data_IF_960568907435
#
_entry.id   IF_960568907435
#
_cell.length_a   1.000
_cell.length_b   1.000
_cell.length_c   1.000
_cell.angle_alpha   90.00
_cell.angle_beta   90.00
_cell.angle_gamma   90.00
#
_symmetry.space_group_name_H-M   'P 1'
#
loop_
_entity.id
_entity.type
_entity.pdbx_description
1 polymer ?
#
# COMPACT_ATOMS: atom_id res chain seq x y z
N UNK A 1 93.36 121.42 34.40
CA UNK A 1 94.32 120.33 34.96
C UNK A 1 93.53 119.33 34.70
N UNK A 2 93.48 119.11 32.92
CA UNK A 2 93.72 117.82 32.79
C UNK A 2 93.85 116.38 33.31
N UNK A 3 92.38 115.96 33.28
CA UNK A 3 92.84 114.02 33.57
C UNK A 3 93.16 113.74 32.63
N UNK A 4 94.00 113.24 32.84
CA UNK A 4 95.65 112.49 31.71
C UNK A 4 94.94 111.29 31.30
N UNK A 5 93.97 110.82 30.65
CA UNK A 5 93.57 109.06 30.51
C UNK A 5 95.14 108.35 31.01
N UNK A 6 94.72 107.79 32.28
CA UNK A 6 95.83 106.98 32.56
C UNK A 6 96.94 105.85 31.83
N UNK A 7 96.12 105.36 30.76
CA UNK A 7 96.49 104.45 29.63
C UNK A 7 97.22 105.42 28.25
N UNK A 8 97.65 106.69 28.49
CA UNK A 8 98.26 107.09 27.93
C UNK A 8 99.81 106.76 27.15
N UNK A 9 100.39 105.79 26.42
CA UNK A 9 101.39 105.26 26.65
C UNK A 9 102.64 106.25 26.02
N UNK A 10 102.46 107.97 25.81
CA UNK A 10 103.21 108.74 26.21
C UNK A 10 103.92 108.91 27.56
N UNK A 11 103.14 108.89 28.30
CA UNK A 11 103.52 109.01 29.70
C UNK A 11 105.01 108.46 29.96
N UNK A 12 105.69 109.23 30.79
CA UNK A 12 107.10 108.11 31.40
C UNK A 12 106.21 107.67 32.90
N UNK A 13 106.06 106.22 32.85
CA UNK A 13 105.36 105.44 34.49
C UNK A 13 106.76 105.14 34.76
N UNK A 14 106.54 105.00 36.13
CA UNK A 14 107.92 104.88 36.88
C UNK A 14 107.45 103.21 37.13
N UNK A 15 108.98 102.61 37.46
CA UNK A 15 109.21 101.11 37.94
C UNK A 15 108.14 100.52 38.32
N UNK A 16 107.53 101.02 39.63
CA UNK A 16 106.45 100.45 40.57
C UNK A 16 104.55 100.72 39.97
N UNK A 17 104.99 101.72 39.12
CA UNK A 17 103.18 102.25 38.23
C UNK A 17 103.72 100.96 36.88
N UNK A 18 104.81 100.59 36.51
CA UNK A 18 104.62 99.99 35.37
C UNK A 18 104.61 98.38 36.31
N UNK A 19 104.74 97.82 37.39
CA UNK A 19 104.69 96.35 37.69
C UNK A 19 103.36 96.19 38.36
N UNK A 20 102.17 97.67 38.74
CA UNK A 20 101.07 97.14 39.11
C UNK A 20 100.37 97.19 38.03
N UNK A 21 100.70 97.99 37.41
CA UNK A 21 100.09 98.26 35.39
C UNK A 21 99.77 96.48 34.90
N UNK A 22 101.22 96.19 34.96
CA UNK A 22 101.25 94.53 34.37
C UNK A 22 100.30 93.57 35.08
N UNK A 23 100.43 93.64 36.17
CA UNK A 23 99.99 92.78 36.94
C UNK A 23 98.66 92.70 36.92
N UNK A 24 97.75 93.79 37.10
CA UNK A 24 96.35 94.09 36.79
C UNK A 24 96.15 94.21 35.54
N UNK A 25 96.99 94.29 34.44
CA UNK A 25 96.44 93.64 32.66
C UNK A 25 96.45 92.35 32.95
N UNK A 26 97.43 91.63 33.45
CA UNK A 26 97.84 90.35 33.33
C UNK A 26 96.16 89.55 34.06
N UNK A 27 95.96 89.98 35.35
CA UNK A 27 94.50 89.29 36.05
C UNK A 27 93.69 89.79 35.12
N UNK A 28 93.11 91.08 34.63
CA UNK A 28 91.94 91.17 33.98
C UNK A 28 92.44 90.12 31.70
N UNK A 29 92.97 89.95 31.96
CA UNK A 29 93.41 89.02 30.97
C UNK A 29 93.34 87.39 31.02
N UNK A 30 93.58 87.04 32.56
CA UNK A 30 93.47 85.49 32.68
C UNK A 30 91.48 85.59 33.24
N UNK A 31 91.20 86.61 34.01
CA UNK A 31 89.94 86.46 33.92
C UNK A 31 88.75 86.63 32.70
N UNK A 32 89.56 87.46 31.66
CA UNK A 32 88.50 87.54 30.45
C UNK A 32 88.59 86.10 29.44
N UNK A 33 90.18 85.16 29.78
CA UNK A 33 90.39 83.86 28.97
C UNK A 33 89.64 82.97 29.68
N UNK A 34 89.80 83.05 31.40
CA UNK A 34 88.62 81.92 31.72
C UNK A 34 87.27 82.38 31.45
N UNK A 35 86.98 83.49 31.29
CA UNK A 35 85.56 83.91 30.85
C UNK A 35 85.06 82.96 29.75
N UNK A 36 86.10 83.45 28.65
CA UNK A 36 85.94 82.83 27.15
C UNK A 36 86.32 81.18 27.31
N UNK A 37 87.08 80.69 28.30
CA UNK A 37 86.68 79.18 28.52
C UNK A 37 85.58 78.64 29.10
N UNK A 38 85.27 79.26 30.03
CA UNK A 38 83.81 79.02 31.10
C UNK A 38 82.56 79.02 29.62
N UNK A 39 82.80 80.35 29.07
CA UNK A 39 81.73 80.51 28.03
C UNK A 39 81.52 79.56 27.13
N UNK A 40 83.12 78.78 26.36
CA UNK A 40 82.97 77.85 25.30
C UNK A 40 82.59 76.65 25.95
N UNK A 41 82.70 76.35 27.28
CA UNK A 41 82.73 74.69 27.60
C UNK A 41 81.22 74.90 27.64
N UNK A 42 80.44 76.29 28.48
CA UNK A 42 78.99 76.13 28.46
C UNK A 42 78.69 75.99 27.15
N UNK A 43 78.97 76.52 25.80
CA UNK A 43 78.37 76.60 24.87
C UNK A 43 78.16 75.31 23.97
N UNK A 44 79.54 74.45 24.04
CA UNK A 44 79.71 73.01 23.60
C UNK A 44 78.48 71.92 24.66
N UNK A 45 78.36 72.24 25.87
CA UNK A 45 77.71 71.36 26.58
C UNK A 45 75.82 71.88 26.49
N UNK A 46 75.99 72.78 25.70
CA UNK A 46 74.56 73.40 25.86
C UNK A 46 73.98 72.73 24.22
N UNK A 47 74.93 72.50 23.19
CA UNK A 47 74.90 72.19 22.40
C UNK A 47 74.70 70.67 21.94
N UNK A 48 75.52 69.98 22.84
CA UNK A 48 75.10 68.00 23.32
C UNK A 48 73.91 67.89 23.92
N UNK A 49 73.58 69.36 24.72
CA UNK A 49 72.46 68.82 25.75
C UNK A 49 70.76 68.83 24.40
N UNK A 50 71.22 69.56 23.79
CA UNK A 50 69.80 69.97 22.55
C UNK A 50 70.09 68.75 21.37
N UNK A 51 71.13 68.17 21.22
CA UNK A 51 71.04 67.23 20.45
C UNK A 51 70.49 66.02 21.24
N UNK A 52 71.27 65.31 22.48
CA UNK A 52 70.48 64.17 23.35
C UNK A 52 68.78 64.53 23.41
N UNK A 53 68.35 65.94 23.98
CA UNK A 53 66.94 66.20 23.72
C UNK A 53 66.16 66.04 22.01
N UNK A 54 66.96 66.23 21.37
CA UNK A 54 66.42 65.84 19.66
C UNK A 54 65.87 64.03 19.65
N UNK A 55 67.22 63.39 19.96
CA UNK A 55 67.48 62.44 19.57
C UNK A 55 66.57 61.59 20.15
N UNK A 56 65.99 61.92 21.80
CA UNK A 56 65.21 61.48 22.74
C UNK A 56 64.26 61.36 22.42
N UNK A 57 63.72 62.69 21.53
CA UNK A 57 62.61 62.88 20.88
C UNK A 57 61.90 61.71 19.83
N UNK A 58 62.93 61.82 19.27
CA UNK A 58 63.01 60.62 17.75
C UNK A 58 63.08 59.76 18.32
N UNK A 59 63.71 58.98 19.47
CA UNK A 59 63.96 57.84 19.43
C UNK A 59 61.96 57.25 20.54
N UNK A 60 61.11 58.46 21.08
CA UNK A 60 60.23 58.40 21.36
C UNK A 60 59.04 58.04 20.33
N UNK A 61 59.46 59.10 19.41
CA UNK A 61 58.42 58.91 17.68
C UNK A 61 58.55 57.66 17.20
N UNK A 62 59.95 56.92 17.25
CA UNK A 62 60.29 55.65 16.89
C UNK A 62 59.55 54.55 17.75
N UNK A 63 59.30 54.56 19.20
CA UNK A 63 58.92 53.62 19.86
C UNK A 63 57.20 53.51 19.85
N UNK A 64 56.70 54.85 19.44
CA UNK A 64 55.67 54.76 19.02
C UNK A 64 54.98 54.24 17.60
N UNK A 65 55.71 54.67 16.48
CA UNK A 65 55.61 54.22 15.72
C UNK A 65 55.69 52.29 15.61
N UNK A 66 56.69 52.14 16.43
CA UNK A 66 56.85 50.40 16.36
C UNK A 66 55.32 49.70 16.77
N UNK A 67 55.12 50.48 18.03
CA UNK A 67 54.03 50.25 18.83
C UNK A 67 52.68 50.47 18.39
N UNK A 68 52.31 50.94 17.11
CA UNK A 68 51.60 51.36 15.93
C UNK A 68 51.37 50.16 15.17
N UNK A 69 52.51 49.96 14.52
CA UNK A 69 52.96 48.80 13.41
C UNK A 69 52.63 47.49 14.18
N UNK A 70 53.11 47.03 15.51
CA UNK A 70 52.74 46.34 16.06
C UNK A 70 50.99 45.75 16.02
N UNK A 71 50.78 46.33 17.02
CA UNK A 71 49.36 46.69 16.87
C UNK A 71 48.28 46.72 15.72
N UNK A 72 48.79 47.27 14.42
CA UNK A 72 48.07 47.02 13.27
C UNK A 72 48.27 45.88 12.71
N UNK A 73 49.41 45.23 12.89
CA UNK A 73 49.90 43.98 12.15
C UNK A 73 48.88 42.68 13.11
N UNK A 74 49.16 42.48 14.49
CA UNK A 74 47.99 42.08 15.23
C UNK A 74 46.63 42.46 14.86
N UNK A 75 46.14 42.90 14.60
CA UNK A 75 44.78 43.84 13.97
C UNK A 75 44.59 42.89 12.34
N UNK A 76 45.42 42.66 11.93
CA UNK A 76 45.61 42.43 10.98
C UNK A 76 45.80 40.55 10.55
N UNK A 77 46.14 40.18 11.28
CA UNK A 77 46.10 38.86 11.94
C UNK A 77 44.51 38.34 12.44
N UNK A 78 44.40 38.97 13.61
CA UNK A 78 43.32 38.84 14.59
C UNK A 78 41.64 39.12 12.93
N UNK A 79 41.67 39.97 12.18
CA UNK A 79 40.84 40.11 10.91
C UNK A 79 40.74 38.83 10.12
N UNK A 80 41.93 38.44 10.07
CA UNK A 80 42.38 37.34 8.71
C UNK A 80 41.53 35.94 9.41
N UNK A 81 41.98 35.57 10.65
CA UNK A 81 41.59 34.43 11.50
C UNK A 81 40.06 34.58 11.78
N UNK A 82 39.30 35.74 12.18
CA UNK A 82 37.88 35.85 12.18
C UNK A 82 37.71 35.48 11.04
N UNK A 83 37.86 36.21 9.77
CA UNK A 83 37.19 35.77 8.38
C UNK A 83 37.47 34.85 7.96
N UNK A 84 38.30 33.57 8.66
CA UNK A 84 38.96 32.60 8.28
C UNK A 84 37.64 31.75 8.98
N UNK A 85 37.55 32.08 10.44
CA UNK A 85 36.50 31.14 11.41
C UNK A 85 35.09 31.44 10.77
N UNK A 86 34.37 32.43 10.21
CA UNK A 86 33.35 32.65 9.71
C UNK A 86 33.32 32.01 8.67
N UNK A 87 34.23 31.63 7.36
CA UNK A 87 34.12 30.92 6.52
C UNK A 87 33.87 29.47 6.28
N UNK A 88 34.27 29.04 7.54
CA UNK A 88 34.74 28.08 8.66
C UNK A 88 33.71 27.21 8.86
N UNK A 89 32.58 28.22 10.00
CA UNK A 89 31.42 27.87 9.97
C UNK A 89 30.28 28.24 9.55
N UNK A 90 30.52 29.04 8.11
CA UNK A 90 29.36 29.01 7.23
C UNK A 90 29.37 27.77 6.19
N UNK A 91 30.75 26.79 6.11
CA UNK A 91 30.82 25.90 5.23
C UNK A 91 30.69 24.25 6.37
N UNK A 92 30.47 24.75 7.50
CA UNK A 92 30.11 23.61 8.79
C UNK A 92 28.43 23.57 8.39
N UNK A 93 28.15 24.59 8.56
CA UNK A 93 27.05 24.87 8.69
C UNK A 93 26.08 23.98 7.07
N UNK A 94 26.65 24.53 5.94
CA UNK A 94 26.38 24.24 4.63
C UNK A 94 25.97 22.71 4.84
N UNK A 95 27.49 21.87 5.39
CA UNK A 95 27.63 20.68 5.57
C UNK A 95 26.86 19.63 5.80
N UNK A 96 26.15 20.10 7.00
CA UNK A 96 25.58 19.64 8.19
C UNK A 96 23.96 19.94 7.70
N UNK A 97 23.70 20.73 6.98
CA UNK A 97 22.26 20.87 6.23
C UNK A 97 22.26 19.96 5.23
N UNK A 98 23.36 19.96 4.11
CA UNK A 98 23.12 18.82 3.24
C UNK A 98 23.81 17.17 3.88
N UNK A 99 24.38 16.92 4.84
CA UNK A 99 24.30 15.67 5.25
C UNK A 99 22.47 15.19 5.72
N UNK A 100 21.94 16.74 6.86
CA UNK A 100 20.76 15.94 7.06
C UNK A 100 19.81 15.94 6.33
N UNK A 101 19.59 16.97 4.77
CA UNK A 101 18.96 16.52 3.39
C UNK A 101 19.31 14.93 2.95
N UNK A 102 20.40 14.83 2.98
CA UNK A 102 20.64 13.12 2.68
C UNK A 102 20.40 12.31 3.36
N UNK A 103 20.09 12.37 4.44
CA UNK A 103 19.76 11.32 5.61
C UNK A 103 17.97 11.32 5.59
N UNK A 104 17.74 12.51 5.76
CA UNK A 104 16.08 12.36 5.17
C UNK A 104 15.53 11.73 4.04
N UNK A 105 16.51 11.79 2.90
CA UNK A 105 16.06 11.44 0.99
C UNK A 105 16.53 9.96 1.71
N UNK A 106 17.09 9.16 1.98
CA UNK A 106 17.88 8.12 2.60
C UNK A 106 16.69 7.56 3.42
N UNK A 107 16.30 8.08 4.32
CA UNK A 107 14.67 7.45 5.21
C UNK A 107 13.88 7.48 4.43
N UNK A 108 13.19 8.18 3.46
CA UNK A 108 11.94 8.14 2.10
C UNK A 108 12.41 7.25 1.77
N UNK A 109 13.35 6.81 0.88
CA UNK A 109 13.62 6.22 0.33
C UNK A 109 13.59 4.38 0.81
N UNK A 110 13.79 4.57 2.05
CA UNK A 110 13.76 3.51 2.85
C UNK A 110 12.30 2.87 3.07
N UNK A 111 11.68 3.89 3.13
CA UNK A 111 10.24 3.64 3.60
C UNK A 111 9.64 3.05 2.28
N UNK A 112 9.74 3.77 1.50
CA UNK A 112 9.06 3.93 0.12
C UNK A 112 9.44 2.20 -0.36
N UNK A 113 10.11 1.61 -0.17
CA UNK A 113 10.88 0.62 -0.69
C UNK A 113 10.27 -0.66 0.04
N UNK A 114 9.96 0.00 1.52
CA UNK A 114 9.44 -0.91 2.45
C UNK A 114 7.83 -0.99 2.60
N UNK A 115 7.28 -0.24 2.09
CA UNK A 115 5.79 -0.19 1.45
C UNK A 115 5.76 -1.02 0.00
N UNK A 116 6.49 -0.67 -0.96
CA UNK A 116 6.43 -1.60 -1.68
C UNK A 116 6.80 -2.88 -1.56
N UNK A 117 7.58 -3.41 -0.82
CA UNK A 117 7.86 -4.92 -0.74
C UNK A 117 6.28 -5.12 0.30
N UNK A 118 5.87 -4.50 1.33
CA UNK A 118 4.64 -4.63 2.21
C UNK A 118 3.54 -5.06 1.57
N UNK A 119 3.49 -4.07 0.37
CA UNK A 119 1.96 -4.14 -0.80
C UNK A 119 2.54 -5.34 -1.72
N UNK A 120 3.36 -5.85 -2.01
CA UNK A 120 3.47 -7.18 -2.76
C UNK A 120 3.28 -8.29 -1.90
N UNK A 121 3.66 -8.53 -0.67
CA UNK A 121 3.29 -9.39 0.21
C UNK A 121 1.91 -9.58 0.32
N UNK A 122 1.13 -8.52 0.40
CA UNK A 122 -0.80 -8.16 0.70
C UNK A 122 -1.02 -8.55 -0.76
N UNK A 123 -0.28 -8.50 -2.01
CA UNK A 123 -1.02 -9.23 -3.40
C UNK A 123 -0.60 -10.06 -3.15
N UNK A 124 0.60 -11.36 -3.32
CA UNK A 124 0.20 -12.24 -2.79
C UNK A 124 -0.60 -13.13 -2.03
N UNK A 125 -0.87 -12.70 -0.76
CA UNK A 125 -1.78 -13.19 0.25
C UNK A 125 -2.94 -12.82 -0.12
N UNK A 126 -3.54 -12.18 -0.96
CA UNK A 126 -4.77 -11.88 -1.91
C UNK A 126 -4.88 -12.96 -2.94
N UNK A 127 -3.68 -12.90 -3.89
CA UNK A 127 -3.56 -13.99 -4.85
C UNK A 127 -3.77 -15.42 -4.61
N UNK A 128 -3.18 -15.80 -3.28
CA UNK A 128 -3.42 -17.18 -2.61
C UNK A 128 -4.66 -17.77 -2.26
N UNK A 129 -5.33 -16.76 -1.84
CA UNK A 129 -6.68 -16.96 -1.22
C UNK A 129 -7.84 -16.85 -2.39
N UNK A 130 -7.69 -16.10 -3.38
CA UNK A 130 -8.62 -15.90 -4.93
C UNK A 130 -8.06 -17.35 -5.08
N UNK A 131 -7.08 -17.89 -5.12
CA UNK A 131 -6.68 -19.41 -6.10
C UNK A 131 -7.44 -20.14 -5.34
N UNK A 132 -7.15 -20.44 -3.95
CA UNK A 132 -7.99 -21.38 -3.02
C UNK A 132 -9.58 -21.56 -3.34
N UNK A 133 -9.62 -20.05 -2.99
CA UNK A 133 -11.55 -19.83 -3.58
C UNK A 133 -11.60 -20.49 -4.83
N UNK A 134 -11.22 -20.05 -6.01
CA UNK A 134 -11.19 -20.59 -7.05
C UNK A 134 -11.29 -22.08 -7.07
N UNK A 135 -10.27 -22.88 -6.33
CA UNK A 135 -10.28 -24.23 -6.39
C UNK A 135 -11.25 -24.79 -5.92
N UNK A 136 -11.64 -24.35 -4.44
CA UNK A 136 -13.40 -25.15 -3.95
C UNK A 136 -14.38 -24.67 -4.68
N UNK A 137 -14.70 -23.55 -5.18
CA UNK A 137 -15.38 -23.49 -6.17
C UNK A 137 -15.32 -24.70 -7.37
N UNK A 138 -14.12 -24.91 -8.28
CA UNK A 138 -14.20 -25.89 -8.98
C UNK A 138 -14.22 -27.04 -8.76
N UNK A 139 -13.95 -27.63 -7.23
CA UNK A 139 -13.94 -28.58 -7.13
C UNK A 139 -16.11 -29.24 -6.55
N UNK A 140 -16.31 -28.11 -6.25
CA UNK A 140 -17.51 -28.30 -5.88
C UNK A 140 -18.99 -27.94 -6.94
N UNK A 141 -18.33 -27.21 -8.20
CA UNK A 141 -18.56 -27.70 -9.47
C UNK A 141 -18.64 -29.01 -10.32
N UNK A 142 -17.16 -29.14 -10.05
CA UNK A 142 -17.30 -30.66 -10.58
C UNK A 142 -17.84 -31.86 -9.92
N UNK A 143 -18.53 -31.40 -8.49
CA UNK A 143 -19.30 -32.50 -8.04
C UNK A 143 -20.64 -32.66 -8.13
N UNK A 144 -21.01 -31.02 -8.48
CA UNK A 144 -22.49 -31.08 -9.04
C UNK A 144 -22.04 -31.47 -10.11
N UNK A 145 -21.54 -31.07 -10.97
CA UNK A 145 -22.08 -32.12 -12.43
C UNK A 145 -21.63 -33.43 -12.60
N UNK A 146 -20.98 -33.91 -11.56
CA UNK A 146 -20.78 -35.37 -11.65
C UNK A 146 -22.34 -36.24 -10.98
N UNK A 147 -22.85 -35.56 -10.02
CA UNK A 147 -23.79 -35.69 -9.77
C UNK A 147 -24.81 -35.90 -10.71
N UNK A 148 -25.24 -34.55 -11.51
CA UNK A 148 -26.13 -34.57 -12.78
C UNK A 148 -25.92 -35.45 -14.21
N UNK A 149 -24.35 -35.75 -14.36
CA UNK A 149 -24.45 -36.95 -15.06
C UNK A 149 -24.80 -38.13 -14.46
N UNK A 150 -24.35 -38.59 -13.06
CA UNK A 150 -25.87 -39.85 -12.62
C UNK A 150 -26.71 -39.48 -12.81
N UNK A 151 -27.74 -38.31 -12.14
CA UNK A 151 -29.25 -38.42 -12.72
C UNK A 151 -29.48 -38.41 -13.95
N UNK A 152 -28.84 -38.06 -14.85
CA UNK A 152 -28.98 -38.17 -16.06
C UNK A 152 -28.72 -39.94 -16.79
N UNK A 153 -27.84 -40.34 -16.04
CA UNK A 153 -28.04 -41.85 -16.13
C UNK A 153 -29.14 -42.62 -15.62
N UNK A 154 -29.31 -42.43 -14.66
CA UNK A 154 -30.67 -43.16 -13.97
C UNK A 154 -31.84 -42.53 -14.98
N UNK A 155 -32.02 -41.40 -15.72
CA UNK A 155 -33.24 -41.04 -16.09
C UNK A 155 -33.32 -42.10 -17.38
N UNK A 156 -32.41 -41.91 -18.07
CA UNK A 156 -31.91 -42.79 -18.93
C UNK A 156 -32.59 -44.16 -18.92
N UNK A 157 -31.91 -44.64 -18.07
CA UNK A 157 -31.90 -46.07 -17.48
C UNK A 157 -33.54 -46.28 -17.26
N UNK A 158 -34.15 -45.58 -16.47
CA UNK A 158 -35.85 -45.42 -16.95
C UNK A 158 -36.29 -45.09 -17.93
N UNK A 159 -36.14 -44.12 -18.87
CA UNK A 159 -36.89 -43.61 -19.70
C UNK A 159 -37.75 -42.80 -19.45
N UNK A 160 -37.72 -41.67 -18.38
CA UNK A 160 -38.00 -41.01 -17.32
C UNK A 160 -37.78 -39.83 -17.75
N UNK A 161 -38.67 -38.64 -17.73
CA UNK A 161 -38.65 -37.27 -17.91
C UNK A 161 -38.03 -36.20 -16.88
N UNK A 162 -37.27 -35.71 -16.35
CA UNK A 162 -37.54 -34.90 -15.08
C UNK A 162 -38.11 -33.80 -15.29
N UNK A 163 -38.85 -33.68 -14.62
CA UNK A 163 -40.22 -32.74 -14.41
C UNK A 163 -39.97 -31.59 -12.95
N UNK A 164 -40.72 -30.75 -13.00
CA UNK A 164 -40.79 -30.20 -11.75
C UNK A 164 -41.35 -31.11 -10.17
N UNK A 165 -42.38 -31.54 -10.94
CA UNK A 165 -42.93 -32.64 -10.23
C UNK A 165 -41.79 -34.44 -9.65
N UNK A 166 -40.69 -34.16 -10.29
CA UNK A 166 -39.97 -35.17 -10.35
C UNK A 166 -39.89 -36.08 -11.30
N UNK A 167 -39.16 -37.31 -11.11
CA UNK A 167 -39.35 -38.19 -12.74
C UNK A 167 -40.83 -38.55 -13.07
N UNK A 168 -40.93 -37.93 -13.92
CA UNK A 168 -42.22 -38.71 -14.98
C UNK A 168 -41.70 -39.96 -16.36
N UNK A 169 -42.74 -41.23 -15.63
CA UNK A 169 -42.37 -41.97 -16.47
C UNK A 169 -43.90 -42.24 -17.37
N UNK A 170 -43.48 -41.99 -18.91
CA UNK A 170 -44.75 -42.21 -19.17
C UNK A 170 -45.00 -43.42 -19.95
N UNK A 171 -46.27 -44.63 -19.70
CA UNK A 171 -46.45 -45.92 -20.32
C UNK A 171 -47.74 -45.71 -20.61
N UNK A 172 -47.32 -45.34 -22.02
CA UNK A 172 -48.23 -46.15 -23.53
C UNK A 172 -49.30 -47.16 -23.37
N UNK A 173 -50.44 -46.88 -24.40
CA UNK A 173 -51.21 -47.81 -24.69
C UNK A 173 -50.51 -49.29 -24.96
N UNK A 174 -49.77 -49.24 -25.99
CA UNK A 174 -48.93 -50.59 -26.43
C UNK A 174 -48.72 -51.57 -24.88
N UNK A 175 -48.89 -50.72 -23.76
CA UNK A 175 -48.62 -52.05 -22.76
C UNK A 175 -49.66 -52.68 -22.24
N UNK A 176 -51.04 -51.92 -22.66
CA UNK A 176 -52.52 -52.60 -22.11
C UNK A 176 -53.18 -53.26 -23.45
N UNK A 177 -53.78 -54.55 -23.25
CA UNK A 177 -54.77 -54.95 -24.01
C UNK A 177 -55.78 -53.76 -24.57
N UNK A 178 -55.99 -54.29 -25.62
CA UNK A 178 -57.07 -53.25 -26.36
C UNK A 178 -58.65 -53.58 -25.56
N UNK A 179 -58.62 -51.97 -24.94
CA UNK A 179 -59.96 -52.66 -23.55
C UNK A 179 -60.06 -52.79 -22.52
N UNK A 180 -59.09 -53.24 -22.22
CA UNK A 180 -58.35 -53.88 -20.86
C UNK A 180 -57.39 -52.83 -19.73
N UNK A 181 -57.77 -53.81 -18.98
CA UNK A 181 -56.40 -52.80 -17.41
C UNK A 181 -55.13 -54.05 -17.55
N UNK A 182 -55.03 -54.72 -18.41
CA UNK A 182 -54.22 -55.94 -18.26
C UNK A 182 -52.98 -55.40 -18.81
N UNK A 183 -51.69 -55.24 -17.91
CA UNK A 183 -50.47 -54.71 -18.54
C UNK A 183 -49.97 -56.30 -19.14
N UNK A 184 -49.04 -55.79 -20.25
CA UNK A 184 -48.31 -56.84 -21.12
C UNK A 184 -47.18 -57.15 -20.68
N UNK A 185 -46.16 -57.99 -21.47
CA UNK A 185 -44.87 -58.55 -21.13
C UNK A 185 -43.89 -56.93 -20.74
N UNK A 186 -43.57 -55.91 -22.01
CA UNK A 186 -43.43 -54.93 -22.06
C UNK A 186 -43.74 -54.19 -21.05
N UNK A 187 -44.67 -54.02 -19.90
CA UNK A 187 -45.19 -52.96 -19.19
C UNK A 187 -45.06 -53.41 -18.23
N UNK A 188 -44.40 -55.12 -17.59
CA UNK A 188 -44.01 -56.02 -16.64
C UNK A 188 -42.93 -55.29 -16.31
N UNK A 189 -41.30 -55.42 -17.63
CA UNK A 189 -40.36 -54.79 -17.73
C UNK A 189 -40.26 -53.35 -16.79
N UNK A 190 -41.14 -52.81 -17.46
CA UNK A 190 -41.13 -50.83 -16.81
C UNK A 190 -41.93 -51.00 -15.14
N UNK A 191 -42.72 -51.77 -14.66
CA UNK A 191 -42.98 -52.19 -13.38
C UNK A 191 -41.84 -52.42 -12.40
N UNK A 192 -40.95 -53.65 -13.30
CA UNK A 192 -39.74 -54.04 -12.04
C UNK A 192 -38.55 -52.79 -12.29
N UNK A 193 -38.85 -52.07 -13.27
CA UNK A 193 -37.56 -51.13 -13.14
C UNK A 193 -37.79 -49.94 -12.01
N UNK A 194 -39.44 -49.57 -12.27
CA UNK A 194 -40.36 -48.55 -11.27
C UNK A 194 -39.98 -48.94 -9.86
N UNK A 195 -40.42 -50.42 -9.78
CA UNK A 195 -40.13 -51.16 -8.42
C UNK A 195 -38.82 -50.93 -7.98
N UNK A 196 -37.93 -51.69 -8.39
CA UNK A 196 -36.47 -51.52 -7.98
C UNK A 196 -35.93 -50.29 -7.60
N UNK A 197 -36.63 -49.02 -8.23
CA UNK A 197 -35.70 -48.05 -7.88
C UNK A 197 -36.13 -47.67 -6.55
N UNK A 198 -38.17 -47.73 -6.03
CA UNK A 198 -38.85 -47.37 -5.15
C UNK A 198 -38.42 -48.18 -3.70
N UNK A 199 -37.42 -49.45 -4.81
CA UNK A 199 -37.14 -50.17 -2.91
C UNK A 199 -35.60 -49.02 -2.56
N UNK A 200 -35.29 -49.19 -3.56
CA UNK A 200 -33.58 -48.18 -3.83
C UNK A 200 -34.41 -46.73 -2.27
N UNK A 201 -34.77 -45.96 -3.26
CA UNK A 201 -35.19 -44.42 -2.72
C UNK A 201 -36.60 -45.08 -2.06
N UNK A 202 -36.27 -45.42 -0.46
CA UNK A 202 -37.81 -45.51 0.37
C UNK A 202 -38.41 -44.27 0.87
N UNK A 203 -37.82 -43.05 1.11
CA UNK A 203 -38.49 -42.00 0.69
C UNK A 203 -39.15 -41.17 -0.37
N UNK A 204 -39.19 -41.76 -1.11
CA UNK A 204 -40.07 -41.02 -2.18
C UNK A 204 -41.63 -41.91 -2.87
N UNK A 205 -42.44 -41.18 -2.69
CA UNK A 205 -44.02 -41.87 -3.37
C UNK A 205 -43.90 -41.63 -5.15
N UNK A 206 -45.03 -42.20 -5.24
CA UNK A 206 -45.60 -42.32 -6.51
C UNK A 206 -46.72 -41.89 -6.68
N UNK A 207 -46.58 -40.82 -7.72
CA UNK A 207 -48.01 -40.74 -7.95
C UNK A 207 -48.47 -41.03 -9.66
N UNK A 208 -49.75 -41.71 -9.55
CA UNK A 208 -49.99 -42.79 -11.31
C UNK A 208 -50.94 -42.09 -11.63
N UNK A 209 -50.88 -41.29 -12.53
CA UNK A 209 -52.00 -40.76 -13.24
C UNK A 209 -52.46 -41.34 -14.62
N UNK A 210 -53.99 -41.55 -14.64
CA UNK A 210 -54.19 -42.12 -15.58
C UNK A 210 -54.94 -41.74 -16.81
N UNK A 211 -54.88 -41.93 -18.03
CA UNK A 211 -55.25 -40.64 -19.10
C UNK A 211 -56.29 -41.38 -20.01
N UNK A 212 -57.07 -41.19 -20.56
CA UNK A 212 -57.80 -41.79 -22.31
C UNK A 212 -57.64 -40.72 -23.24
N UNK A 213 -58.25 -41.11 -24.02
CA UNK A 213 -58.72 -40.22 -25.37
C UNK A 213 -59.82 -39.51 -25.92
N UNK A 214 -60.25 -38.97 -26.50
CA UNK A 214 -61.88 -38.34 -26.88
C UNK A 214 -62.44 -39.32 -27.30
N UNK A 215 -62.30 -40.74 -27.12
CA UNK A 215 -63.95 -41.46 -27.60
C UNK A 215 -64.31 -42.48 -26.46
N UNK A 216 -65.71 -42.30 -26.26
CA UNK A 216 -66.42 -42.59 -25.53
C UNK A 216 -67.02 -41.54 -24.58
N UNK A 217 -67.96 -42.27 -23.40
CA UNK A 217 -68.51 -40.88 -22.35
C UNK A 217 -67.34 -40.62 -21.89
N UNK A 218 -67.77 -39.18 -20.93
CA UNK A 218 -66.69 -38.96 -19.95
C UNK A 218 -67.08 -39.80 -18.72
N UNK A 219 -67.56 -40.42 -18.56
CA UNK A 219 -67.89 -41.10 -16.89
C UNK A 219 -67.47 -42.46 -17.54
N UNK A 220 -67.47 -43.31 -18.13
CA UNK A 220 -66.45 -44.33 -19.03
C UNK A 220 -65.35 -44.06 -19.27
N UNK A 221 -64.81 -42.81 -19.43
CA UNK A 221 -63.62 -42.41 -19.80
C UNK A 221 -62.71 -42.07 -18.31
N UNK A 222 -63.83 -41.86 -17.17
CA UNK A 222 -63.23 -41.39 -16.23
C UNK A 222 -63.03 -42.85 -15.61
N UNK A 223 -64.04 -43.71 -15.78
CA UNK A 223 -63.86 -44.78 -14.87
C UNK A 223 -62.54 -45.83 -15.50
N UNK A 224 -62.62 -45.83 -16.80
CA UNK A 224 -61.34 -46.45 -17.57
C UNK A 224 -59.86 -45.51 -16.81
N UNK A 225 -59.82 -44.40 -16.83
CA UNK A 225 -58.36 -43.78 -16.34
C UNK A 225 -58.05 -43.97 -15.23
N UNK A 226 -58.86 -44.54 -14.17
CA UNK A 226 -58.92 -44.80 -12.75
C UNK A 226 -58.54 -46.40 -12.62
N UNK A 227 -59.15 -46.94 -13.48
CA UNK A 227 -59.22 -48.18 -13.70
C UNK A 227 -57.81 -48.68 -14.18
N UNK A 228 -57.01 -47.84 -15.24
CA UNK A 228 -55.73 -48.37 -15.46
C UNK A 228 -54.45 -47.68 -14.53
N UNK A 229 -54.65 -46.63 -13.60
CA UNK A 229 -53.69 -46.74 -12.69
C UNK A 229 -54.07 -47.33 -11.68
N UNK A 230 -55.13 -47.53 -10.98
CA UNK A 230 -55.34 -48.47 -10.40
C UNK A 230 -54.84 -50.11 -10.42
N UNK A 231 -54.47 -50.47 -11.24
CA UNK A 231 -54.05 -51.81 -12.32
C UNK A 231 -52.04 -51.41 -11.70
N UNK A 232 -51.93 -50.61 -12.29
CA UNK A 232 -50.48 -50.02 -11.98
C UNK A 232 -50.26 -49.96 -10.75
N UNK A 233 -50.74 -49.03 -9.81
CA UNK A 233 -50.27 -49.53 -8.07
C UNK A 233 -50.82 -51.07 -7.86
N UNK A 234 -51.38 -52.11 -8.19
CA UNK A 234 -51.85 -53.10 -8.08
C UNK A 234 -50.22 -53.79 -8.37
N UNK A 235 -49.98 -53.85 -9.45
CA UNK A 235 -48.82 -54.48 -10.35
C UNK A 235 -47.44 -53.76 -9.20
N UNK A 236 -47.51 -52.63 -8.69
CA UNK A 236 -46.16 -52.16 -8.08
C UNK A 236 -46.44 -53.21 -6.36
N UNK A 237 -47.79 -52.70 -5.66
CA UNK A 237 -47.50 -53.20 -4.56
C UNK A 237 -47.26 -54.76 -4.44
N UNK A 238 -47.92 -55.75 -6.41
CA UNK A 238 -47.73 -57.17 -6.05
C UNK A 238 -45.86 -56.94 -5.64
N UNK A 239 -44.93 -56.17 -6.27
CA UNK A 239 -43.62 -55.99 -6.30
C UNK A 239 -43.20 -55.34 -4.66
N UNK A 240 -43.96 -55.54 -3.74
CA UNK A 240 -43.60 -55.16 -2.52
C UNK A 240 -43.50 -54.15 -2.24
N UNK A 241 -43.89 -52.56 -3.37
CA UNK A 241 -44.11 -51.17 -2.72
C UNK A 241 -45.24 -51.00 -1.73
N UNK A 242 -44.78 -50.40 -0.79
CA UNK A 242 -46.04 -49.74 0.50
C UNK A 242 -47.37 -49.43 -0.55
N UNK A 243 -48.66 -49.62 -0.01
CA UNK A 243 -49.31 -49.72 -0.69
C UNK A 243 -49.37 -47.57 -0.52
N UNK A 244 -49.36 -47.29 0.89
CA UNK A 244 -49.82 -45.91 1.10
C UNK A 244 -48.51 -44.83 0.55
N UNK A 245 -47.35 -45.56 -0.37
CA UNK A 245 -46.53 -45.01 -0.91
C UNK A 245 -47.53 -44.85 -2.52
N UNK A 246 -48.27 -45.12 -3.04
CA UNK A 246 -48.73 -44.97 -4.31
C UNK A 246 -49.84 -44.26 -4.31
N UNK A 247 -50.68 -43.35 -5.15
CA UNK A 247 -51.34 -42.47 -5.05
C UNK A 247 -51.89 -42.38 -6.90
N UNK A 248 -53.31 -42.76 -6.90
CA UNK A 248 -53.60 -43.06 -8.01
C UNK A 248 -54.52 -42.01 -8.51
N UNK A 249 -55.07 -41.33 -9.43
CA UNK A 249 -55.98 -40.55 -9.84
C UNK A 249 -56.30 -40.90 -11.42
N UNK A 250 -57.39 -40.58 -12.09
CA UNK A 250 -57.88 -40.79 -12.99
C UNK A 250 -58.36 -39.35 -13.67
N UNK A 251 -57.52 -38.95 -14.57
CA UNK A 251 -57.80 -37.45 -15.66
C UNK A 251 -59.10 -37.61 -16.69
N UNK A 252 -59.60 -38.80 -16.89
CA UNK A 252 -60.31 -39.36 -18.12
C UNK A 252 -59.45 -38.43 -19.68
N UNK A 253 -60.06 -37.51 -20.32
CA UNK A 253 -59.14 -36.86 -21.24
C UNK A 253 -59.53 -35.66 -21.35
N UNK A 254 -59.14 -35.25 -20.22
CA UNK A 254 -59.04 -33.36 -19.78
C UNK A 254 -57.46 -33.35 -20.20
N UNK A 255 -56.26 -34.20 -20.26
CA UNK A 255 -55.25 -33.35 -20.92
C UNK A 255 -54.24 -34.41 -21.92
N UNK A 256 -54.84 -33.30 -22.78
CA UNK A 256 -54.26 -35.00 -23.86
C UNK A 256 -52.51 -34.17 -24.06
N UNK A 257 -51.85 -35.21 -24.44
CA UNK A 257 -50.59 -34.73 -24.95
C UNK A 257 -50.39 -34.53 -26.59
N UNK A 258 -51.73 -35.02 -27.43
CA UNK A 258 -51.94 -34.77 -29.11
C UNK A 258 -52.70 -34.53 -29.09
N UNK A 259 -53.08 -33.84 -30.55
CA UNK A 259 -54.25 -33.95 -30.79
C UNK A 259 -55.62 -35.42 -31.17
N UNK A 260 -56.63 -35.40 -30.96
CA UNK A 260 -57.62 -36.85 -31.21
C UNK A 260 -58.03 -37.12 -32.43
N UNK A 261 -57.43 -35.95 -33.56
CA UNK A 261 -58.15 -36.62 -34.83
C UNK A 261 -57.72 -37.81 -35.25
N UNK A 262 -56.26 -37.59 -35.08
CA UNK A 262 -55.33 -38.98 -35.48
C UNK A 262 -55.61 -40.39 -34.07
N UNK A 263 -55.22 -41.78 -35.09
CA UNK A 263 -55.30 -42.97 -34.17
C UNK A 263 -54.02 -42.83 -33.64
N UNK A 264 -53.27 -42.08 -34.43
CA UNK A 264 -51.94 -42.03 -33.39
C UNK A 264 -51.72 -41.12 -32.27
N UNK A 265 -52.61 -40.22 -32.73
CA UNK A 265 -52.38 -38.91 -31.19
C UNK A 265 -53.09 -39.50 -30.03
N UNK A 266 -54.53 -40.19 -30.78
CA UNK A 266 -55.02 -40.80 -29.60
C UNK A 266 -54.38 -42.33 -29.03
N UNK A 267 -53.69 -42.67 -29.28
CA UNK A 267 -53.16 -43.35 -29.27
C UNK A 267 -52.21 -42.92 -27.78
N UNK A 268 -51.31 -41.88 -28.15
CA UNK A 268 -51.03 -41.31 -27.11
C UNK A 268 -51.36 -40.68 -26.12
N UNK A 269 -52.38 -40.25 -25.71
CA UNK A 269 -53.08 -39.89 -25.21
C UNK A 269 -54.12 -41.05 -23.84
N UNK A 270 -54.37 -42.08 -24.72
CA UNK A 270 -54.13 -43.02 -23.79
C UNK A 270 -53.03 -43.91 -23.10
N UNK A 271 -52.38 -43.38 -22.00
CA UNK A 271 -51.67 -43.48 -21.30
C UNK A 271 -51.88 -43.34 -19.99
N UNK A 272 -50.44 -43.51 -19.19
CA UNK A 272 -50.11 -43.49 -17.46
C UNK A 272 -49.10 -42.91 -17.29
N UNK A 273 -48.82 -41.71 -16.63
CA UNK A 273 -48.20 -41.35 -16.02
C UNK A 273 -47.69 -41.78 -14.46
N UNK A 274 -46.64 -42.38 -14.26
CA UNK A 274 -46.20 -42.57 -13.31
C UNK A 274 -45.19 -41.51 -13.07
N UNK A 275 -45.46 -41.06 -11.71
CA UNK A 275 -44.28 -39.75 -11.55
C UNK A 275 -43.84 -40.04 -10.04
N UNK A 276 -42.78 -40.50 -10.15
CA UNK A 276 -41.88 -40.57 -8.54
C UNK A 276 -41.21 -38.79 -8.22
N UNK A 277 -41.97 -38.98 -7.22
CA UNK A 277 -41.85 -37.69 -6.42
C UNK A 277 -40.90 -37.30 -5.90
N UNK A 278 -40.55 -35.82 -5.77
CA UNK A 278 -39.12 -35.29 -5.27
C UNK A 278 -39.39 -35.93 -3.58
N UNK A 279 -37.97 -35.99 -3.05
CA UNK A 279 -38.03 -36.62 -1.41
C UNK A 279 -39.06 -35.77 -0.76
N UNK A 280 -40.05 -36.29 -0.07
CA UNK A 280 -40.55 -35.81 1.15
C UNK A 280 -42.09 -34.92 0.07
N UNK A 281 -42.14 -35.22 -0.58
CA UNK A 281 -43.62 -34.67 -1.35
C UNK A 281 -44.49 -35.73 -1.47
N UNK A 282 -45.41 -35.25 -0.53
CA UNK A 282 -46.84 -35.56 -0.96
C UNK A 282 -47.66 -35.94 -2.20
N UNK A 283 -48.04 -36.79 -2.62
CA UNK A 283 -48.89 -37.13 -4.14
C UNK A 283 -49.81 -36.33 -3.88
N UNK A 284 -50.54 -35.62 -2.95
CA UNK A 284 -51.79 -34.97 -3.55
C UNK A 284 -51.78 -33.64 -3.67
N UNK A 285 -50.51 -33.23 -3.19
CA UNK A 285 -49.86 -31.48 -3.33
C UNK A 285 -49.76 -31.63 -4.50
N UNK A 286 -49.38 -32.45 -5.36
CA UNK A 286 -48.59 -32.24 -7.32
C UNK A 286 -50.34 -32.89 -7.93
N UNK A 287 -51.61 -33.11 -7.51
CA UNK A 287 -52.63 -33.01 -8.58
C UNK A 287 -52.61 -32.13 -9.35
N UNK A 288 -52.69 -32.38 -10.98
CA UNK A 288 -52.80 -31.42 -12.14
C UNK A 288 -54.33 -30.36 -11.72
N UNK A 289 -54.31 -29.49 -11.42
CA UNK A 289 -55.21 -27.98 -11.37
C UNK A 289 -56.34 -27.70 -12.30
#
# INVERSE_FOLDING_TARGET
MNDTNPFDPSRGYSSSEKKLFFDDISRLAYMAERKSQTSVALAEGVVTRNEIVKLGKEKAELQLLKSQIEQKLLQQDLDEKVSALERAKQQLSSAKNEAERARILADIQAKEAALANAQADAKAIEAEKARAEAEDLAREAERARAELALLMKELSELQGQLTDRGIVLTIGDVLFAFDKADLNASAQISMDKIAAFLQEKQNRNLLVEGHTDSVGSDEYNQELSEQRAASVKSALVKRGIASERIVTIGYSKKYPLAGNDTVAGRQQNRRVEAIILNEGVKPESQFRK
#
